data_IF_033350404329
#
_entry.id   IF_033350404329
#
_cell.length_a   1.000
_cell.length_b   1.000
_cell.length_c   1.000
_cell.angle_alpha   90.00
_cell.angle_beta   90.00
_cell.angle_gamma   90.00
#
_symmetry.space_group_name_H-M   'P 1'
#
loop_
_entity.id
_entity.type
_entity.pdbx_description
1 polymer ?
#
# COMPACT_ATOMS: atom_id res chain seq x y z
N UNK A 1 30.39 -6.82 8.52
CA UNK A 1 28.83 -5.80 7.35
C UNK A 1 28.31 -6.60 7.24
N UNK A 2 27.33 -7.30 7.98
CA UNK A 2 26.12 -8.48 7.70
C UNK A 2 24.86 -7.44 6.72
N UNK A 3 25.39 -7.79 5.31
CA UNK A 3 24.26 -7.35 4.55
C UNK A 3 23.18 -7.97 4.53
N UNK A 4 21.84 -6.87 4.54
CA UNK A 4 20.38 -7.11 4.86
C UNK A 4 20.02 -8.18 3.87
N UNK A 5 19.41 -9.13 4.86
CA UNK A 5 18.86 -10.34 4.31
C UNK A 5 17.60 -9.50 3.78
N UNK A 6 17.33 -9.24 2.60
CA UNK A 6 16.21 -8.95 1.65
C UNK A 6 14.93 -9.98 1.60
N UNK A 7 14.46 -9.97 2.57
CA UNK A 7 13.28 -11.12 2.77
C UNK A 7 12.64 -11.51 0.99
N UNK A 8 12.89 -12.64 0.75
CA UNK A 8 12.59 -13.01 -0.97
C UNK A 8 11.08 -12.77 -1.15
N UNK A 9 11.04 -12.13 -1.64
CA UNK A 9 9.56 -11.12 -1.98
C UNK A 9 8.81 -12.43 -2.92
N UNK A 10 7.98 -12.91 -2.36
CA UNK A 10 7.16 -14.03 -3.10
C UNK A 10 6.25 -13.19 -4.57
N UNK A 11 7.45 -12.70 -5.42
CA UNK A 11 6.53 -12.49 -6.52
C UNK A 11 5.87 -12.67 -7.80
N UNK A 12 4.71 -13.08 -7.84
CA UNK A 12 3.85 -13.82 -8.84
C UNK A 12 3.39 -13.18 -10.04
N UNK A 13 3.88 -13.76 -11.19
CA UNK A 13 3.44 -13.28 -12.45
C UNK A 13 2.54 -13.37 -12.79
N UNK A 14 1.86 -12.54 -13.27
CA UNK A 14 0.11 -12.85 -13.99
C UNK A 14 0.26 -12.06 -14.81
N UNK A 15 -0.49 -12.34 -16.03
CA UNK A 15 -1.15 -11.46 -17.42
C UNK A 15 -2.05 -10.98 -17.92
N UNK A 16 -1.82 -9.92 -18.12
CA UNK A 16 -2.67 -8.51 -17.89
C UNK A 16 -2.66 -7.91 -19.35
N UNK A 17 -3.67 -7.66 -20.25
CA UNK A 17 -3.53 -6.77 -21.32
C UNK A 17 -3.76 -5.46 -21.33
N UNK A 18 -2.72 -4.72 -21.50
CA UNK A 18 -3.00 -3.02 -21.19
C UNK A 18 -3.64 -2.77 -22.40
N UNK A 19 -3.67 -1.92 -22.60
CA UNK A 19 -4.31 -0.60 -23.90
C UNK A 19 -2.79 -0.85 -24.74
N UNK A 20 -2.64 -0.44 -25.64
CA UNK A 20 -1.26 -0.91 -26.43
C UNK A 20 -0.81 0.84 -26.40
N UNK A 21 -1.82 1.83 -26.94
CA UNK A 21 -1.27 3.37 -26.69
C UNK A 21 -0.39 3.74 -25.23
N UNK A 22 -1.40 3.17 -24.29
CA UNK A 22 -0.56 3.66 -23.04
C UNK A 22 1.25 2.55 -22.37
N UNK A 23 1.00 1.66 -23.58
CA UNK A 23 2.41 1.12 -23.36
C UNK A 23 3.44 1.58 -24.43
N UNK A 24 2.78 2.16 -25.18
CA UNK A 24 3.82 2.95 -26.54
C UNK A 24 4.54 4.13 -25.89
N UNK A 25 3.13 4.32 -24.98
CA UNK A 25 3.59 6.07 -24.63
C UNK A 25 4.45 5.93 -23.31
N UNK A 26 4.47 4.80 -22.47
CA UNK A 26 5.28 4.55 -21.40
C UNK A 26 6.87 3.74 -22.21
N UNK A 27 6.85 3.28 -22.82
CA UNK A 27 8.00 3.20 -23.75
C UNK A 27 8.26 4.33 -23.88
N UNK A 28 7.98 4.83 -24.86
CA UNK A 28 8.33 6.47 -25.31
C UNK A 28 9.19 7.40 -23.95
N UNK A 29 8.48 7.43 -23.08
CA UNK A 29 8.53 8.10 -21.69
C UNK A 29 9.56 7.45 -20.57
N UNK A 30 9.93 6.24 -21.02
CA UNK A 30 10.68 5.14 -20.23
C UNK A 30 10.49 5.33 -18.83
N UNK A 31 9.39 5.09 -18.94
CA UNK A 31 8.10 4.58 -17.30
C UNK A 31 8.55 3.20 -17.21
N UNK A 32 8.66 2.51 -15.96
CA UNK A 32 8.45 1.20 -15.81
C UNK A 32 7.26 0.94 -15.68
N UNK A 33 6.64 0.29 -16.39
CA UNK A 33 5.42 -0.36 -16.06
C UNK A 33 5.05 -1.49 -14.96
N UNK A 34 5.98 -2.18 -14.20
CA UNK A 34 5.65 -2.84 -13.16
C UNK A 34 5.85 -2.32 -12.07
N UNK A 35 6.08 -1.16 -12.21
CA UNK A 35 6.34 -0.53 -10.90
C UNK A 35 5.24 0.77 -10.86
N UNK A 36 4.81 1.18 -11.99
CA UNK A 36 3.37 1.53 -12.20
C UNK A 36 1.94 0.77 -11.49
N UNK A 37 2.36 -0.06 -12.23
CA UNK A 37 1.42 -1.44 -12.13
C UNK A 37 1.09 -1.70 -10.43
N UNK A 38 2.06 -1.81 -9.72
CA UNK A 38 2.82 -2.21 -8.60
C UNK A 38 1.80 -1.09 -7.53
N UNK A 39 2.34 0.14 -7.59
CA UNK A 39 1.92 1.08 -7.10
C UNK A 39 0.35 1.41 -6.70
N UNK A 40 -0.29 1.48 -8.52
CA UNK A 40 -1.57 1.04 -8.26
C UNK A 40 -2.17 0.34 -7.47
N UNK A 41 -1.78 -0.82 -7.49
CA UNK A 41 -2.60 -2.53 -6.94
C UNK A 41 -2.10 -2.43 -5.46
N UNK A 42 -1.42 -1.95 -4.87
CA UNK A 42 -1.17 -1.46 -3.61
C UNK A 42 -2.36 -0.44 -2.84
N UNK A 43 -2.33 0.90 -3.83
CA UNK A 43 -3.25 1.93 -3.54
C UNK A 43 -4.73 1.24 -3.58
N UNK A 44 -4.73 0.41 -4.62
CA UNK A 44 -6.41 -0.13 -4.64
C UNK A 44 -6.87 -1.31 -3.60
N UNK A 45 -5.88 -1.99 -3.53
CA UNK A 45 -5.82 -2.85 -2.21
C UNK A 45 -6.10 -2.26 -1.06
N UNK A 46 -5.42 -1.28 -0.73
CA UNK A 46 -5.30 -0.70 0.62
C UNK A 46 -6.70 0.18 0.72
N UNK A 47 -7.29 0.95 0.13
CA UNK A 47 -8.51 1.62 -0.30
C UNK A 47 -9.41 0.57 -0.26
N UNK A 48 -9.86 -1.18 -0.40
CA UNK A 48 -10.62 -1.90 -0.74
C UNK A 48 -10.84 -2.26 0.58
N UNK A 49 -9.54 -2.31 1.53
CA UNK A 49 -9.38 -2.42 3.32
C UNK A 49 -9.77 -1.59 3.96
N UNK A 50 -9.48 -0.33 3.45
CA UNK A 50 -9.93 0.72 4.30
C UNK A 50 -11.98 0.71 4.54
N UNK A 51 -12.50 0.95 3.63
CA UNK A 51 -13.47 0.60 2.99
C UNK A 51 -14.15 -0.33 4.33
N UNK A 52 -13.69 -2.00 4.10
CA UNK A 52 -14.32 -2.74 4.44
C UNK A 52 -13.77 -2.26 6.23
N UNK A 53 -13.08 -2.06 6.62
CA UNK A 53 -12.85 -1.31 7.97
C UNK A 53 -12.97 -0.30 8.05
N UNK A 54 -13.58 0.66 7.79
CA UNK A 54 -14.30 1.91 7.91
C UNK A 54 -15.01 2.01 9.35
N UNK A 55 -15.87 0.98 10.01
CA UNK A 55 -16.97 1.04 11.22
C UNK A 55 -15.40 0.84 12.03
N UNK A 56 -14.86 -0.28 11.84
CA UNK A 56 -13.61 -0.54 13.22
C UNK A 56 -12.59 0.40 13.27
N UNK A 57 -12.43 1.47 12.23
CA UNK A 57 -11.68 2.72 12.62
C UNK A 57 -12.39 3.56 13.05
N UNK A 58 -13.46 3.74 12.67
CA UNK A 58 -14.66 4.96 13.24
C UNK A 58 -14.58 4.56 14.47
N UNK A 59 -14.99 3.22 14.93
CA UNK A 59 -15.41 3.07 16.51
C UNK A 59 -13.67 2.84 17.19
N UNK A 60 -12.45 2.91 16.68
CA UNK A 60 -11.05 3.09 17.37
C UNK A 60 -11.00 4.50 17.64
N UNK A 61 -11.37 5.30 16.51
CA UNK A 61 -11.11 6.95 16.41
C UNK A 61 -12.25 7.25 17.72
N UNK A 62 -13.29 7.08 17.56
CA UNK A 62 -14.41 7.46 18.86
C UNK A 62 -13.28 6.98 20.24
N UNK A 63 -13.10 5.99 20.32
CA UNK A 63 -12.48 5.57 21.08
C UNK A 63 -11.50 6.50 22.17
N UNK A 64 -10.75 6.82 21.08
CA UNK A 64 -9.43 7.38 21.64
C UNK A 64 -9.68 9.07 21.66
N UNK A 65 -11.25 9.85 21.06
CA UNK A 65 -11.38 11.00 21.07
C UNK A 65 -12.38 10.83 22.59
N UNK A 66 -12.38 9.77 22.99
CA UNK A 66 -12.95 9.98 24.61
C UNK A 66 -12.32 9.59 25.36
N UNK A 67 -11.44 8.90 25.11
CA UNK A 67 -10.19 8.10 26.45
C UNK A 67 -9.01 8.83 26.10
N UNK A 68 -8.87 9.48 25.29
CA UNK A 68 -7.42 9.92 24.99
C UNK A 68 -6.45 8.35 24.13
N UNK A 69 -5.12 8.93 23.68
CA UNK A 69 -4.31 7.41 23.06
C UNK A 69 -4.58 6.69 24.24
N UNK A 70 -4.18 5.38 24.10
CA UNK A 70 -4.23 4.14 24.68
C UNK A 70 -2.35 4.37 24.93
N UNK A 71 -1.87 4.21 26.18
CA UNK A 71 -0.54 3.86 26.59
C UNK A 71 0.37 5.26 26.35
N UNK A 72 -0.32 6.64 26.17
CA UNK A 72 0.35 7.55 25.48
C UNK A 72 1.39 7.92 27.09
N UNK A 73 1.27 7.46 28.07
CA UNK A 73 1.60 7.69 29.42
C UNK A 73 3.06 6.74 29.32
N UNK A 74 3.39 6.00 28.25
CA UNK A 74 4.81 5.60 28.18
C UNK A 74 5.45 5.72 27.00
N UNK A 75 5.48 6.54 26.69
CA UNK A 75 5.70 7.69 25.54
C UNK A 75 7.00 8.56 25.75
N UNK A 76 8.27 8.07 25.65
CA UNK A 76 9.27 8.34 25.75
C UNK A 76 9.35 9.30 24.78
N UNK A 77 9.85 10.82 25.01
CA UNK A 77 10.13 12.03 23.85
C UNK A 77 11.60 12.43 23.56
#
# INVERSE_FOLDING_TARGET
MTRLNVKANRTRTIKIPPRAELVDEAKRLNVDISEACERGLVEHVSNAWRKENRGAIEDCNRYVEENGLPLARYRLF
#
